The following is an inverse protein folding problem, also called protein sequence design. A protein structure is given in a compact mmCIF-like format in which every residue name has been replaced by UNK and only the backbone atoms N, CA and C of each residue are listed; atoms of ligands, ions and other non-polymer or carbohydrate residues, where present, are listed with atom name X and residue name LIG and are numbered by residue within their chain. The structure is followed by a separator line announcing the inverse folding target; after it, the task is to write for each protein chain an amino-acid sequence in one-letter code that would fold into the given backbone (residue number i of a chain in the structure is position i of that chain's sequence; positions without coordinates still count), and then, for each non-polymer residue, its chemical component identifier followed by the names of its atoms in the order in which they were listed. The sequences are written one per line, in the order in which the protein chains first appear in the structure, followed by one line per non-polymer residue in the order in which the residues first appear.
data_IF_242061191815
#
_entry.id   IF_242061191815
#
_cell.length_a   1.000
_cell.length_b   1.000
_cell.length_c   1.000
_cell.angle_alpha   90.00
_cell.angle_beta   90.00
_cell.angle_gamma   90.00
#
_symmetry.space_group_name_H-M   'P 1'
#
loop_
_entity.id
_entity.type
_entity.pdbx_description
1 polymer ?
#
# COMPACT_ATOMS: atom_id res chain seq x y z
N UNK A 1 -15.31 -3.15 14.03
CA UNK A 1 -15.49 -2.34 13.92
C UNK A 1 -16.21 -1.07 13.28
N UNK A 2 -17.53 -0.73 13.90
CA UNK A 2 -17.98 0.29 12.94
C UNK A 2 -17.61 2.08 13.13
N UNK A 3 -18.41 3.08 12.68
CA UNK A 3 -18.06 4.10 13.12
C UNK A 3 -18.18 4.48 14.45
N UNK A 4 -19.29 4.31 14.89
CA UNK A 4 -20.03 4.64 16.18
C UNK A 4 -18.77 3.82 17.33
N UNK A 5 -18.08 2.84 17.12
CA UNK A 5 -17.09 1.96 18.07
C UNK A 5 -16.09 3.10 17.80
N UNK A 6 -15.33 3.36 16.73
CA UNK A 6 -14.82 4.66 16.64
C UNK A 6 -14.29 6.01 17.30
N UNK A 7 -15.84 6.50 17.16
CA UNK A 7 -15.85 7.61 17.98
C UNK A 7 -16.13 7.57 19.23
N UNK A 8 -16.53 6.06 20.06
CA UNK A 8 -16.66 6.04 21.30
C UNK A 8 -15.06 5.42 21.46
N UNK A 9 -14.06 4.71 20.93
CA UNK A 9 -12.68 3.93 21.43
C UNK A 9 -11.73 5.58 21.36
N UNK A 10 -11.73 6.43 20.40
CA UNK A 10 -11.05 7.80 19.88
C UNK A 10 -11.76 8.90 19.53
N UNK A 11 -11.66 9.37 21.22
CA UNK A 11 -12.39 10.29 21.50
C UNK A 11 -11.14 11.71 20.48
N UNK A 12 -12.06 12.67 20.22
CA UNK A 12 -10.97 13.92 19.92
C UNK A 12 -11.00 13.63 18.22
N UNK A 13 -11.12 12.93 17.92
CA UNK A 13 -11.59 12.14 16.12
C UNK A 13 -12.96 12.45 15.59
N UNK A 14 -13.30 13.48 14.68
CA UNK A 14 -14.90 13.49 13.79
C UNK A 14 -14.97 12.22 13.05
N UNK A 15 -14.48 11.22 13.18
CA UNK A 15 -14.77 10.12 12.35
C UNK A 15 -15.61 9.85 11.85
N UNK A 16 -17.10 10.42 11.54
CA UNK A 16 -18.23 10.34 11.31
C UNK A 16 -18.23 11.33 10.07
N UNK A 17 -17.68 12.98 10.66
CA UNK A 17 -17.39 13.81 9.52
C UNK A 17 -16.88 13.48 8.49
N UNK A 18 -15.67 12.66 8.61
CA UNK A 18 -14.63 11.97 7.94
C UNK A 18 -14.88 11.38 6.92
N UNK A 19 -15.41 10.00 7.52
CA UNK A 19 -16.66 9.11 6.54
C UNK A 19 -17.71 9.79 5.75
N UNK A 20 -18.58 10.81 6.12
CA UNK A 20 -19.45 11.26 5.50
C UNK A 20 -18.59 11.82 4.36
N UNK A 21 -17.90 12.74 4.26
CA UNK A 21 -17.12 13.42 3.30
C UNK A 21 -16.69 12.81 2.38
N UNK A 22 -15.72 11.92 2.81
CA UNK A 22 -15.37 11.04 1.85
C UNK A 22 -16.13 10.27 0.74
N UNK A 23 -17.30 9.64 1.78
CA UNK A 23 -18.52 9.15 1.06
C UNK A 23 -18.85 9.89 -0.05
N UNK A 24 -18.89 11.17 0.44
CA UNK A 24 -20.31 12.20 -0.50
C UNK A 24 -19.29 12.73 -1.85
N UNK A 25 -17.84 13.10 -1.85
CA UNK A 25 -17.26 13.31 -2.39
C UNK A 25 -17.09 12.32 -4.19
N UNK A 26 -17.60 11.16 -3.55
CA UNK A 26 -17.48 10.23 -4.46
C UNK A 26 -18.94 9.53 -5.02
N UNK A 27 -19.64 10.69 -4.12
CA UNK A 27 -21.65 10.12 -5.22
C UNK A 27 -22.12 9.81 -3.61
N UNK A 28 -21.83 8.37 -3.18
CA UNK A 28 -21.96 7.66 -2.50
C UNK A 28 -22.30 8.61 -0.85
N UNK A 29 -23.35 7.70 -0.13
CA UNK A 29 -24.15 7.85 1.13
C UNK A 29 -23.23 6.94 2.14
N UNK A 30 -22.29 7.12 3.17
CA UNK A 30 -21.73 6.48 4.22
C UNK A 30 -22.59 5.48 4.63
N UNK A 31 -22.66 4.50 4.94
CA UNK A 31 -23.45 3.10 5.16
C UNK A 31 -22.40 2.71 6.92
N UNK A 32 -23.67 3.31 7.79
CA UNK A 32 -23.30 3.80 9.06
C UNK A 32 -23.08 2.33 9.66
N UNK A 33 -23.33 1.19 9.25
CA UNK A 33 -22.83 0.33 10.13
C UNK A 33 -21.62 -0.75 8.99
N UNK A 34 -21.04 -0.62 8.30
CA UNK A 34 -20.05 -0.79 7.89
C UNK A 34 -18.79 -1.25 8.83
N UNK A 35 -18.07 -2.24 8.81
CA UNK A 35 -17.36 -2.42 9.20
C UNK A 35 -15.74 -2.34 8.82
N UNK A 36 -14.96 -0.83 9.65
CA UNK A 36 -13.96 -1.07 9.13
C UNK A 36 -12.73 -1.73 10.01
N UNK A 37 -12.18 -1.73 9.39
CA UNK A 37 -10.21 -2.22 9.70
C UNK A 37 -9.44 -0.80 9.82
N UNK A 38 -8.83 -1.20 11.40
CA UNK A 38 -8.23 0.29 11.44
C UNK A 38 -6.75 -0.87 11.35
N UNK A 39 -5.82 -0.16 10.40
CA UNK A 39 -4.49 -0.22 10.01
C UNK A 39 -3.48 -0.29 11.07
N UNK A 40 -3.83 0.94 12.30
CA UNK A 40 -2.94 0.70 13.68
C UNK A 40 -3.21 0.23 14.50
N UNK A 41 -1.97 0.69 15.82
CA UNK A 41 -2.21 0.22 17.28
C UNK A 41 -3.41 1.13 17.64
N UNK A 42 -4.11 0.91 19.01
CA UNK A 42 -4.78 1.70 19.73
C UNK A 42 -4.08 2.79 19.93
N UNK A 43 -3.09 2.85 20.89
CA UNK A 43 -2.11 4.03 20.86
C UNK A 43 -2.07 5.24 20.06
N UNK A 44 -1.63 4.91 18.72
CA UNK A 44 -1.50 5.92 17.27
C UNK A 44 -3.00 6.66 17.48
N UNK A 45 -4.09 6.06 17.79
CA UNK A 45 -5.27 7.00 17.56
C UNK A 45 -5.51 7.36 18.43
N UNK A 46 -4.99 6.99 19.84
CA UNK A 46 -5.22 7.88 20.77
C UNK A 46 -4.53 9.07 21.21
N UNK A 47 -3.21 8.75 20.56
CA UNK A 47 -1.72 9.73 20.38
C UNK A 47 -2.17 10.82 19.64
N UNK A 48 -2.56 10.68 18.27
CA UNK A 48 -3.33 11.37 17.19
C UNK A 48 -4.52 12.34 18.10
N UNK A 49 -5.74 11.96 18.57
CA UNK A 49 -6.75 12.48 18.95
C UNK A 49 -6.56 13.33 20.24
N UNK A 50 -5.43 12.94 20.81
CA UNK A 50 -4.19 14.06 21.87
C UNK A 50 -4.18 15.46 21.39
N UNK A 51 -3.16 15.00 20.17
CA UNK A 51 -2.49 16.07 19.49
C UNK A 51 -3.38 16.81 18.44
N UNK A 52 -4.72 16.50 18.10
CA UNK A 52 -5.71 17.34 17.11
C UNK A 52 -6.14 18.16 18.39
N UNK A 53 -6.47 17.55 19.65
CA UNK A 53 -7.45 18.44 20.63
C UNK A 53 -6.23 19.43 21.25
N UNK A 54 -4.74 19.08 21.40
CA UNK A 54 -4.43 20.07 21.97
C UNK A 54 -3.81 21.25 21.16
N UNK A 55 -3.38 20.55 19.58
CA UNK A 55 -2.89 21.75 19.06
C UNK A 55 -3.56 22.83 18.31
N UNK A 56 -3.21 24.30 18.45
CA UNK A 56 -4.09 25.24 17.60
C UNK A 56 -4.81 24.84 15.99
N UNK A 57 -5.93 25.15 15.38
CA UNK A 57 -6.69 25.09 14.55
C UNK A 57 -5.37 25.91 13.39
N UNK A 58 -4.56 26.56 13.62
CA UNK A 58 -3.38 27.42 13.16
C UNK A 58 -2.25 26.47 12.82
N UNK A 59 -2.18 26.01 13.87
CA UNK A 59 -0.75 24.64 13.74
C UNK A 59 -0.97 23.88 12.63
N UNK A 60 -2.75 23.07 13.12
CA UNK A 60 -3.04 21.88 12.18
C UNK A 60 -3.06 22.13 10.81
N UNK A 61 -3.57 23.41 10.31
CA UNK A 61 -3.85 23.99 9.46
C UNK A 61 -2.78 23.82 8.54
N UNK A 62 -1.64 24.64 8.92
CA UNK A 62 0.17 24.93 8.54
C UNK A 62 0.87 23.37 7.83
N UNK A 63 0.28 23.02 9.22
CA UNK A 63 1.00 20.95 8.84
C UNK A 63 0.36 20.95 7.67
N UNK A 64 -1.03 20.47 7.63
CA UNK A 64 -2.00 20.17 6.87
C UNK A 64 -1.76 20.73 5.42
N UNK A 65 -1.14 22.00 5.46
CA UNK A 65 -1.00 22.53 3.78
C UNK A 65 0.70 22.52 3.54
N UNK A 66 1.54 21.75 4.49
CA UNK A 66 2.92 21.71 4.75
C UNK A 66 2.85 20.37 3.75
N UNK A 67 2.20 19.39 4.13
CA UNK A 67 1.89 18.62 3.43
C UNK A 67 1.81 17.97 2.50
N UNK A 68 0.62 18.58 1.57
CA UNK A 68 -0.05 19.15 0.83
C UNK A 68 1.44 19.65 0.23
N UNK A 69 2.06 21.15 -0.14
CA UNK A 69 3.21 21.22 -0.34
C UNK A 69 4.37 20.93 -0.76
N UNK A 70 4.73 19.26 0.36
CA UNK A 70 5.66 18.29 0.32
C UNK A 70 5.79 17.46 -0.58
N UNK A 71 4.14 16.97 -0.51
CA UNK A 71 3.42 16.38 -1.66
C UNK A 71 3.78 16.21 -3.63
N UNK A 72 3.29 17.25 -3.19
CA UNK A 72 3.54 18.19 -4.98
C UNK A 72 4.36 18.86 -5.44
N UNK A 73 5.52 18.59 -4.41
CA UNK A 73 6.82 19.13 -4.96
C UNK A 73 7.45 18.63 -5.71
N UNK A 74 7.19 17.39 -6.00
CA UNK A 74 7.94 16.64 -7.03
C UNK A 74 7.58 17.31 -8.63
N UNK A 75 5.95 18.21 -8.35
CA UNK A 75 5.31 17.92 -9.77
C UNK A 75 5.32 19.50 -9.86
N UNK A 76 6.37 20.51 -9.40
CA UNK A 76 5.95 21.93 -8.91
C UNK A 76 7.00 22.79 -10.10
N UNK A 77 7.56 24.36 -9.80
CA UNK A 77 8.68 24.53 -10.18
C UNK A 77 10.02 23.68 -9.85
N UNK A 78 10.86 23.99 -10.52
CA UNK A 78 12.65 23.30 -10.26
C UNK A 78 12.77 24.20 -8.94
N UNK A 79 12.75 25.49 -8.50
CA UNK A 79 12.78 26.07 -6.88
C UNK A 79 12.21 25.45 -6.06
N UNK A 80 10.83 24.33 -6.35
CA UNK A 80 10.06 23.79 -5.35
C UNK A 80 11.03 22.36 -5.31
N UNK A 81 11.37 21.84 -6.72
CA UNK A 81 12.17 20.47 -6.28
C UNK A 81 13.33 20.34 -5.65
N UNK A 82 14.46 21.53 -5.87
CA UNK A 82 15.59 21.51 -5.18
C UNK A 82 15.33 22.14 -3.95
N UNK A 83 14.38 22.91 -3.25
CA UNK A 83 14.33 23.02 -1.68
C UNK A 83 13.72 21.38 -1.42
N UNK A 84 12.66 20.59 -1.82
CA UNK A 84 12.72 19.24 -1.60
C UNK A 84 13.70 18.22 -1.66
N UNK A 85 14.92 18.24 -2.48
CA UNK A 85 16.12 17.36 -2.62
C UNK A 85 17.52 17.96 -1.60
N UNK A 86 17.04 19.08 -1.83
CA UNK A 86 18.36 20.16 -0.35
C UNK A 86 17.44 19.02 1.11
N UNK A 87 16.15 19.40 1.15
CA UNK A 87 16.19 18.53 2.92
C UNK A 87 15.36 17.21 2.63
N UNK A 88 15.87 16.56 1.43
CA UNK A 88 15.51 15.07 1.59
C UNK A 88 17.36 14.16 0.69
N UNK A 89 18.58 14.58 1.31
CA UNK A 89 19.38 14.04 0.64
C UNK A 89 19.82 12.84 0.47
N UNK A 90 18.61 11.67 1.04
CA UNK A 90 18.69 9.96 0.47
C UNK A 90 17.89 10.20 -0.74
N UNK A 91 17.08 11.22 -1.25
CA UNK A 91 16.74 11.13 -2.43
C UNK A 91 18.18 11.55 -3.75
N UNK A 92 18.05 10.30 -4.30
CA UNK A 92 19.17 10.31 -5.97
C UNK A 92 18.66 11.42 -6.15
N UNK A 93 19.31 12.57 -7.03
CA UNK A 93 19.45 13.30 -8.36
C UNK A 93 18.99 12.41 -9.64
N UNK A 94 18.15 11.81 -9.99
CA UNK A 94 17.82 11.40 -10.92
C UNK A 94 17.35 12.53 -12.19
N UNK A 95 18.41 12.48 -13.57
CA UNK A 95 17.93 13.08 -14.63
C UNK A 95 16.52 13.02 -14.60
N UNK A 96 15.74 14.20 -15.19
CA UNK A 96 14.32 14.41 -15.49
C UNK A 96 13.51 13.28 -16.42
N UNK A 97 14.55 12.53 -17.44
CA UNK A 97 14.03 11.54 -18.10
C UNK A 97 14.10 10.16 -17.21
N UNK A 98 14.64 9.75 -16.43
CA UNK A 98 14.18 8.90 -15.06
C UNK A 98 13.40 9.13 -14.00
N UNK A 99 12.75 10.13 -13.88
CA UNK A 99 11.93 10.89 -12.88
C UNK A 99 10.33 10.43 -13.96
N UNK A 100 10.83 11.05 -15.20
CA UNK A 100 8.90 10.43 -16.00
C UNK A 100 9.02 8.68 -16.16
N UNK A 101 10.28 8.23 -16.21
CA UNK A 101 9.97 6.88 -16.73
C UNK A 101 9.02 6.23 -15.40
N UNK A 102 10.00 6.84 -13.94
CA UNK A 102 9.54 6.16 -12.70
C UNK A 102 7.74 6.12 -12.25
N UNK A 103 7.76 7.81 -12.88
CA UNK A 103 6.22 8.43 -12.16
C UNK A 103 5.01 7.44 -13.07
N UNK A 104 5.83 7.19 -14.75
CA UNK A 104 4.62 6.75 -15.34
C UNK A 104 4.71 5.12 -15.00
N UNK A 105 5.49 4.47 -14.44
CA UNK A 105 5.72 3.02 -14.03
C UNK A 105 5.11 3.25 -12.54
N UNK A 106 5.12 3.82 -12.04
CA UNK A 106 4.54 3.84 -10.56
C UNK A 106 2.81 3.82 -10.78
N UNK A 107 2.94 5.09 -11.76
CA UNK A 107 0.91 5.62 -11.34
C UNK A 107 0.47 4.17 -12.38
N UNK A 108 0.68 4.05 -13.17
CA UNK A 108 0.49 2.78 -14.52
C UNK A 108 1.11 1.78 -15.12
N UNK A 109 1.38 1.26 -13.72
CA UNK A 109 2.29 -0.17 -13.42
C UNK A 109 1.88 -1.37 -14.45
N UNK A 110 0.47 -1.58 -14.33
CA UNK A 110 0.35 -2.60 -15.03
C UNK A 110 0.60 -2.43 -16.75
N UNK A 111 -0.10 -1.28 -17.65
CA UNK A 111 0.47 -1.11 -18.57
C UNK A 111 1.63 -1.12 -19.14
N UNK A 112 2.72 -0.27 -18.26
CA UNK A 112 4.27 -0.46 -18.27
C UNK A 112 4.66 -2.00 -18.10
N UNK A 113 4.15 -2.18 -17.46
CA UNK A 113 4.46 -4.12 -17.05
C UNK A 113 3.95 -4.92 -18.24
N UNK A 114 2.76 -4.50 -19.02
CA UNK A 114 2.63 -5.20 -20.00
C UNK A 114 3.37 -4.92 -21.30
N UNK A 115 3.29 -3.52 -21.52
CA UNK A 115 4.57 -2.86 -22.87
C UNK A 115 5.69 -3.89 -23.02
N UNK A 116 6.69 -4.06 -21.32
CA UNK A 116 7.41 -4.68 -21.11
C UNK A 116 7.39 -6.03 -21.42
N UNK A 117 6.62 -6.68 -20.63
CA UNK A 117 6.42 -7.60 -21.70
C UNK A 117 6.16 -8.41 -22.28
N UNK A 118 5.19 -8.06 -23.39
CA UNK A 118 5.28 -8.02 -24.89
C UNK A 118 6.68 -8.10 -25.54
N UNK A 119 7.77 -6.74 -24.89
CA UNK A 119 8.30 -6.60 -26.16
C UNK A 119 9.71 -7.77 -25.26
N UNK A 120 9.68 -8.05 -24.30
CA UNK A 120 10.94 -8.79 -23.76
C UNK A 120 10.92 -10.17 -23.06
N UNK A 121 9.76 -10.48 -23.20
CA UNK A 121 9.22 -11.86 -23.00
C UNK A 121 8.28 -12.76 -23.51
N UNK A 122 8.98 -14.18 -24.26
CA UNK A 122 8.70 -14.68 -25.01
C UNK A 122 7.78 -16.03 -24.31
N UNK A 123 6.65 -16.75 -25.27
CA UNK A 123 6.23 -17.97 -24.61
C UNK A 123 7.14 -18.90 -23.77
N UNK A 124 8.37 -19.18 -24.47
CA UNK A 124 9.00 -20.29 -23.81
C UNK A 124 10.04 -19.52 -22.23
N UNK A 125 10.05 -18.03 -21.72
CA UNK A 125 10.48 -17.53 -20.51
C UNK A 125 9.45 -17.99 -20.03
N UNK A 126 8.18 -17.53 -20.38
CA UNK A 126 6.53 -17.75 -19.41
C UNK A 126 6.83 -19.27 -18.85
N UNK A 127 6.58 -20.07 -19.86
CA UNK A 127 7.21 -21.72 -19.54
C UNK A 127 7.87 -21.79 -18.46
N UNK A 128 9.14 -21.27 -18.70
CA UNK A 128 10.01 -21.63 -17.62
C UNK A 128 10.10 -20.98 -16.47
N UNK A 129 9.01 -19.78 -16.30
CA UNK A 129 8.84 -19.12 -15.25
C UNK A 129 7.70 -19.94 -14.37
N UNK A 130 6.69 -20.15 -14.96
CA UNK A 130 5.79 -21.57 -14.17
C UNK A 130 6.54 -22.77 -13.96
N UNK A 131 7.12 -23.18 -14.73
CA UNK A 131 8.21 -24.51 -14.39
C UNK A 131 8.61 -24.27 -13.01
N UNK A 132 9.67 -23.16 -12.91
CA UNK A 132 10.27 -22.60 -11.66
C UNK A 132 9.50 -22.12 -10.62
N UNK A 133 8.45 -22.00 -10.92
CA UNK A 133 7.58 -21.87 -9.70
C UNK A 133 6.76 -23.16 -9.03
N UNK A 134 6.71 -23.92 -9.93
CA UNK A 134 6.04 -25.35 -9.76
C UNK A 134 7.38 -26.01 -8.82
N UNK A 135 7.91 -26.12 -9.38
CA UNK A 135 9.83 -26.65 -8.84
C UNK A 135 9.94 -26.21 -7.51
N UNK A 136 10.05 -24.86 -6.92
CA UNK A 136 9.80 -24.21 -5.81
C UNK A 136 8.75 -24.16 -5.09
N UNK A 137 7.43 -24.90 -5.38
CA UNK A 137 6.37 -25.01 -4.67
C UNK A 137 6.45 -26.45 -4.17
N UNK A 138 6.58 -27.46 -5.15
CA UNK A 138 6.97 -28.98 -4.70
C UNK A 138 8.08 -29.21 -4.15
N UNK A 139 9.67 -28.20 -3.80
CA UNK A 139 10.37 -28.88 -3.10
C UNK A 139 9.71 -28.04 -1.75
N UNK A 140 9.22 -26.87 -1.68
CA UNK A 140 8.49 -26.57 0.18
C UNK A 140 7.83 -27.36 0.34
N UNK A 141 7.06 -27.83 -0.40
CA UNK A 141 5.98 -29.11 -0.05
C UNK A 141 6.46 -30.09 0.71
N UNK A 142 7.72 -30.26 0.15
CA UNK A 142 8.22 -31.39 0.54
C UNK A 142 9.24 -30.97 2.09
N UNK A 143 9.89 -29.48 2.34
CA UNK A 143 10.46 -29.31 3.22
C UNK A 143 9.10 -29.55 4.52
N UNK A 144 8.43 -28.57 4.24
CA UNK A 144 7.13 -28.68 5.45
C UNK A 144 6.37 -29.88 5.98
N UNK A 145 6.63 -30.80 4.97
CA UNK A 145 6.62 -32.63 5.28
C UNK A 145 7.11 -33.13 6.71
N UNK A 146 8.65 -32.74 6.35
CA UNK A 146 9.69 -33.40 6.91
C UNK A 146 10.33 -32.39 8.10
N UNK A 147 10.26 -31.43 8.44
CA UNK A 147 10.29 -30.14 9.27
C UNK A 147 10.01 -31.27 11.17
N UNK A 148 10.84 -30.68 12.25
CA UNK A 148 10.29 -31.44 13.31
C UNK A 148 9.89 -30.65 14.67
N UNK A 149 9.94 -29.24 13.68
CA UNK A 149 9.16 -28.05 14.93
C UNK A 149 7.61 -28.04 14.98
N UNK A 150 7.54 -28.44 14.01
CA UNK A 150 5.82 -27.86 13.55
C UNK A 150 5.23 -29.55 13.70
N UNK A 151 3.73 -29.43 14.15
CA UNK A 151 2.74 -30.82 14.20
C UNK A 151 2.35 -30.95 12.80
N UNK A 152 2.02 -32.07 13.34
CA UNK A 152 0.83 -32.69 12.12
C UNK A 152 -0.28 -31.80 11.78
N UNK A 153 -1.23 -31.70 12.03
CA UNK A 153 -1.90 -30.84 12.33
C UNK A 153 -1.75 -29.13 11.09
N UNK A 154 -0.65 -29.00 11.90
CA UNK A 154 -0.12 -27.03 11.22
C UNK A 154 0.37 -27.50 9.66
N UNK A 155 1.30 -28.95 9.86
CA UNK A 155 1.79 -29.25 8.43
C UNK A 155 0.57 -29.46 7.29
N UNK A 156 -0.10 -29.86 7.80
CA UNK A 156 -1.43 -30.24 6.99
C UNK A 156 -2.27 -29.17 6.42
N UNK A 157 -2.62 -28.00 7.15
CA UNK A 157 -2.97 -27.06 6.90
C UNK A 157 -1.96 -26.07 5.77
N UNK A 158 -0.87 -25.70 6.43
CA UNK A 158 0.55 -25.50 5.47
C UNK A 158 0.38 -26.02 4.15
N UNK A 159 0.56 -27.03 3.81
CA UNK A 159 0.11 -27.87 2.28
C UNK A 159 -1.31 -27.27 1.76
N UNK A 160 -2.08 -27.30 2.76
CA UNK A 160 -3.63 -27.02 2.15
C UNK A 160 -3.47 -25.49 1.41
N UNK A 161 -2.68 -24.18 1.92
CA UNK A 161 -2.27 -23.40 1.76
C UNK A 161 -1.43 -23.20 0.79
N UNK A 162 -0.05 -24.16 0.56
CA UNK A 162 0.30 -24.20 -0.92
C UNK A 162 -0.24 -24.75 -2.03
N UNK A 163 -1.01 -25.91 -1.59
CA UNK A 163 -1.90 -25.79 -2.86
C UNK A 163 -3.15 -25.08 -3.45
N UNK A 164 -3.17 -24.10 -2.81
CA UNK A 164 -4.38 -23.32 -2.98
C UNK A 164 -3.33 -21.91 -3.64
N UNK A 165 -1.87 -22.07 -3.58
CA UNK A 165 -1.44 -21.03 -3.98
C UNK A 165 -0.94 -20.98 -5.76
N UNK A 166 -1.63 -19.82 -6.25
CA UNK A 166 -1.42 -20.11 -7.49
C UNK A 166 -0.60 -18.59 -8.19
N UNK A 167 0.11 -18.85 -8.80
CA UNK A 167 0.98 -18.22 -9.75
C UNK A 167 -0.16 -16.88 -10.83
N UNK A 168 0.59 -16.08 -10.17
CA UNK A 168 -0.38 -14.94 -11.06
C UNK A 168 0.84 -14.18 -11.61
N UNK A 169 1.22 -14.24 -12.95
CA UNK A 169 1.34 -13.28 -13.72
C UNK A 169 0.41 -11.84 -14.49
N UNK A 170 0.78 -10.67 -13.61
CA UNK A 170 -0.15 -9.31 -13.95
C UNK A 170 -0.09 -8.30 -15.56
N UNK A 171 0.64 -9.36 -16.28
CA UNK A 171 1.06 -8.90 -17.43
C UNK A 171 0.06 -10.14 -18.45
N UNK A 172 -0.23 -11.19 -18.25
CA UNK A 172 -0.45 -12.42 -19.01
C UNK A 172 -1.96 -12.62 -19.47
N UNK A 173 -2.62 -11.72 -19.17
CA UNK A 173 -4.42 -11.61 -19.39
C UNK A 173 -4.16 -11.30 -21.22
#
# INVERSE_FOLDING_TARGET
MNVTDLDTQFENIDWKTIFTNIYANAGFKYPSHQEIRISHSKHYYESIGNLLKNSSKSVITNYMAFKLIEHYSNYATEAMQEMREKGNPSELHEVRHEKCIRFVTDELHYITERIFADMNLDRDDLLLIHRMFNEIKSSYEGYVKFIDWMDDETKEVAAKKLSDNSLVLYFVQ
#
